data_IF_995938943045
#
_entry.id   IF_995938943045
#
_cell.length_a   1.000
_cell.length_b   1.000
_cell.length_c   1.000
_cell.angle_alpha   90.00
_cell.angle_beta   90.00
_cell.angle_gamma   90.00
#
_symmetry.space_group_name_H-M   'P 1'
#
loop_
_entity.id
_entity.type
_entity.pdbx_description
1 polymer ?
#
# COMPACT_ATOMS: atom_id res chain seq x y z
N UNK A 1 -4.17 1.36 19.01
CA UNK A 1 -3.54 2.63 18.69
C UNK A 1 -3.16 2.69 16.89
N UNK A 2 -4.20 3.08 15.84
CA UNK A 2 -3.78 2.70 14.24
C UNK A 2 -2.34 3.60 14.38
N UNK A 3 -1.46 2.49 13.79
CA UNK A 3 -0.08 3.05 12.71
C UNK A 3 -0.30 3.93 11.95
N UNK A 4 0.09 4.97 11.39
CA UNK A 4 0.10 5.88 10.24
C UNK A 4 1.19 5.47 9.44
N UNK A 5 0.85 5.34 8.72
CA UNK A 5 2.27 5.42 7.65
C UNK A 5 1.91 5.99 6.20
N UNK A 6 2.78 6.95 5.49
CA UNK A 6 2.70 7.04 3.89
C UNK A 6 2.74 6.60 2.88
N UNK A 7 1.98 6.71 2.18
CA UNK A 7 2.22 5.84 1.14
C UNK A 7 3.62 5.28 0.49
N UNK A 8 3.97 6.34 0.00
CA UNK A 8 5.67 6.41 -0.10
C UNK A 8 6.44 6.04 0.88
N UNK A 9 6.21 5.37 1.94
CA UNK A 9 7.15 4.82 3.08
C UNK A 9 6.36 3.07 3.51
N UNK A 10 5.35 2.66 2.78
CA UNK A 10 4.73 2.12 2.59
C UNK A 10 5.72 0.27 2.38
N UNK A 11 6.36 0.63 1.64
CA UNK A 11 7.50 -0.23 1.06
C UNK A 11 8.40 -0.76 2.36
N UNK A 12 8.91 0.09 3.20
CA UNK A 12 9.73 -0.36 3.85
C UNK A 12 9.01 -0.43 5.29
N UNK A 13 7.78 -0.51 5.48
CA UNK A 13 6.81 -1.71 6.16
C UNK A 13 7.08 -2.62 6.18
N UNK A 14 6.71 -2.96 4.53
CA UNK A 14 6.70 -4.13 4.42
C UNK A 14 7.90 -5.15 4.36
N UNK A 15 8.84 -4.44 4.67
CA UNK A 15 10.42 -4.44 4.71
C UNK A 15 10.20 -5.06 6.42
N UNK A 16 9.43 -4.98 7.21
CA UNK A 16 9.41 -5.55 8.24
C UNK A 16 9.20 -7.24 8.39
N UNK A 17 8.20 -7.75 7.68
CA UNK A 17 7.83 -8.93 7.80
C UNK A 17 8.58 -9.62 7.65
N UNK A 18 8.20 -11.30 7.79
CA UNK A 18 9.12 -12.74 7.90
C UNK A 18 8.78 -12.90 6.06
N UNK A 19 9.92 -13.41 5.56
CA UNK A 19 9.29 -13.51 4.06
C UNK A 19 9.75 -15.24 3.78
N UNK A 20 9.22 -16.19 3.00
CA UNK A 20 7.48 -15.39 2.53
C UNK A 20 6.38 -16.03 3.51
N UNK A 21 5.52 -14.45 3.23
CA UNK A 21 4.30 -14.14 4.01
C UNK A 21 3.07 -14.57 2.90
N UNK A 22 2.12 -14.95 3.32
CA UNK A 22 0.68 -15.24 2.78
C UNK A 22 0.35 -13.50 2.74
N UNK A 23 -1.01 -13.94 1.76
CA UNK A 23 -1.46 -12.32 1.72
C UNK A 23 -2.56 -12.13 3.36
N UNK A 24 -2.71 -13.53 3.49
CA UNK A 24 -3.76 -13.46 4.52
C UNK A 24 -2.63 -12.90 6.20
N UNK A 25 -2.09 -13.25 5.94
CA UNK A 25 -1.35 -13.29 7.66
C UNK A 25 -0.80 -11.44 6.89
N UNK A 26 -0.43 -11.27 5.59
CA UNK A 26 0.59 -9.64 5.87
C UNK A 26 -0.80 -8.78 5.86
N UNK A 27 -2.12 -9.08 5.26
CA UNK A 27 -3.35 -8.32 5.93
C UNK A 27 -3.26 -8.30 7.40
N UNK A 28 -3.33 -9.45 7.98
CA UNK A 28 -3.13 -9.29 9.65
C UNK A 28 -2.50 -8.43 10.17
N UNK A 29 -1.43 -8.67 9.70
CA UNK A 29 0.03 -7.51 10.65
C UNK A 29 -0.54 -6.08 10.90
N UNK A 30 -1.04 -5.66 8.54
CA UNK A 30 -1.73 -4.38 8.69
C UNK A 30 -2.73 -4.01 8.86
N UNK A 31 -3.74 -4.72 9.35
CA UNK A 31 -4.57 -4.69 9.93
C UNK A 31 -5.56 -2.98 10.30
N UNK A 32 -4.88 -2.49 11.54
CA UNK A 32 -4.12 -1.51 12.33
C UNK A 32 -3.45 -0.11 11.65
N UNK A 33 -2.75 -0.61 10.72
CA UNK A 33 -2.20 0.27 9.94
C UNK A 33 -3.12 1.09 8.84
N UNK A 34 -2.95 2.56 8.65
CA UNK A 34 -3.93 3.45 8.11
C UNK A 34 -2.58 3.88 7.22
N UNK A 35 -2.69 4.07 5.91
CA UNK A 35 -1.73 4.42 4.67
C UNK A 35 -2.54 5.63 4.26
N UNK A 36 -2.06 6.91 4.60
CA UNK A 36 -2.24 7.99 4.01
C UNK A 36 -1.59 8.74 2.48
N UNK A 37 -2.42 9.15 1.85
CA UNK A 37 -1.96 9.63 -0.03
C UNK A 37 -2.38 10.94 0.24
N UNK A 38 -2.62 11.46 -1.28
CA UNK A 38 -2.44 12.94 -1.12
C UNK A 38 -3.69 13.21 -1.27
N UNK A 39 -4.46 12.49 -1.59
CA UNK A 39 -6.08 12.80 -1.69
C UNK A 39 -7.07 11.84 -0.49
N UNK A 40 -6.41 11.54 0.82
CA UNK A 40 -6.90 10.52 1.41
C UNK A 40 -6.52 9.18 2.29
N UNK A 41 -6.83 8.54 2.57
CA UNK A 41 -6.15 7.57 3.33
C UNK A 41 -7.40 6.35 3.42
N UNK A 42 -6.40 4.97 3.62
CA UNK A 42 -6.83 3.92 3.37
C UNK A 42 -6.80 2.67 4.24
N UNK A 43 -7.35 2.02 5.03
CA UNK A 43 -6.60 0.63 6.00
C UNK A 43 -5.50 -0.17 4.84
N UNK A 44 -4.50 -0.37 5.24
CA UNK A 44 -3.14 -0.83 4.91
C UNK A 44 -3.16 -2.51 4.18
N UNK A 45 -3.99 -2.65 5.65
CA UNK A 45 -4.53 -4.83 5.52
C UNK A 45 -5.75 -5.06 4.90
N UNK A 46 -7.10 -4.24 4.14
CA UNK A 46 -7.36 -4.48 3.61
C UNK A 46 -6.85 -4.16 2.30
N UNK A 47 -6.37 -3.56 1.98
CA UNK A 47 -5.48 -3.07 0.40
C UNK A 47 -4.94 -4.20 0.10
N UNK A 48 -4.12 -4.92 1.04
CA UNK A 48 -3.88 -6.26 0.93
C UNK A 48 -4.48 -7.12 0.57
N UNK A 49 -5.10 -7.36 1.58
CA UNK A 49 -6.65 -8.54 1.17
C UNK A 49 -6.63 -8.43 -0.08
N UNK A 50 -7.16 -7.39 -0.54
CA UNK A 50 -7.76 -7.17 -2.40
C UNK A 50 -6.68 -7.87 -3.16
N UNK A 51 -5.34 -7.71 -2.93
CA UNK A 51 -4.38 -7.94 -3.92
C UNK A 51 -4.37 -9.43 -4.42
N UNK A 52 -3.97 -9.35 -5.90
CA UNK A 52 -4.50 -10.78 -6.39
C UNK A 52 -3.71 -12.20 -6.11
N UNK A 53 -2.52 -11.59 -5.77
CA UNK A 53 -1.02 -13.08 -5.29
C UNK A 53 -1.69 -13.02 -3.92
N UNK A 54 -1.36 -14.69 -3.86
CA UNK A 54 -1.74 -15.37 -2.51
C UNK A 54 -0.53 -15.86 -1.59
N UNK A 55 0.58 -15.09 -1.86
CA UNK A 55 1.78 -15.32 -0.90
C UNK A 55 3.09 -14.28 -1.81
N UNK A 56 3.63 -14.05 -1.32
CA UNK A 56 4.75 -13.34 -1.54
C UNK A 56 6.51 -13.18 -0.90
N UNK A 57 7.42 -13.24 -1.80
CA UNK A 57 8.66 -13.73 -1.44
C UNK A 57 9.77 -12.30 -0.81
N UNK A 58 8.92 -11.34 -1.32
CA UNK A 58 9.85 -10.44 -1.03
C UNK A 58 9.03 -8.92 -0.74
N UNK A 59 9.26 -7.97 0.10
CA UNK A 59 8.82 -6.67 -0.02
C UNK A 59 8.04 -5.64 -0.98
N UNK A 60 9.35 -5.78 -2.17
CA UNK A 60 9.22 -5.20 -3.34
C UNK A 60 8.00 -5.93 -4.42
N UNK A 61 8.13 -7.21 -4.04
CA UNK A 61 6.77 -8.20 -4.83
C UNK A 61 5.24 -7.59 -4.08
N UNK A 62 5.17 -7.79 -3.15
CA UNK A 62 3.89 -7.35 -2.38
C UNK A 62 3.64 -5.58 -2.53
N UNK A 63 4.45 -4.66 -2.31
CA UNK A 63 4.40 -3.31 -2.82
C UNK A 63 4.00 -3.22 -4.28
N UNK A 64 4.50 -4.08 -4.96
CA UNK A 64 3.99 -4.27 -6.42
C UNK A 64 3.10 -4.59 -7.04
N UNK A 65 2.65 -5.46 -5.80
CA UNK A 65 0.72 -6.14 -6.11
C UNK A 65 -0.09 -4.80 -5.45
N UNK A 66 0.32 -4.26 -4.22
CA UNK A 66 -0.36 -3.06 -3.73
C UNK A 66 -0.64 -2.20 -4.58
N UNK A 67 0.58 -1.58 -5.74
CA UNK A 67 0.06 -0.60 -6.46
C UNK A 67 -1.10 -0.78 -7.59
N UNK A 68 -1.10 -2.06 -8.29
CA UNK A 68 -2.17 -2.18 -8.89
C UNK A 68 -3.58 -2.15 -8.50
N UNK A 69 -3.66 -2.54 -7.03
CA UNK A 69 -5.19 -2.08 -6.42
C UNK A 69 -5.20 -0.80 -5.69
N UNK A 70 -4.29 0.43 -5.12
CA UNK A 70 -4.55 1.46 -4.82
C UNK A 70 -5.71 2.14 -5.85
N UNK A 71 -6.33 2.85 -5.34
CA UNK A 71 -7.62 3.94 -6.13
C UNK A 71 -6.18 4.98 -6.75
N UNK A 72 -7.04 4.96 -8.23
CA UNK A 72 -6.62 6.37 -8.83
C UNK A 72 -6.36 7.80 -7.92
N UNK A 73 -7.08 7.72 -7.15
CA UNK A 73 -7.20 9.25 -5.92
C UNK A 73 -6.05 8.96 -5.13
N UNK A 74 -5.29 7.93 -5.07
CA UNK A 74 -3.90 7.54 -4.10
C UNK A 74 -2.82 7.69 -4.68
N UNK A 75 -2.77 7.55 -6.18
CA UNK A 75 -1.82 7.79 -7.08
C UNK A 75 -1.19 9.36 -7.27
N UNK A 76 -1.90 10.66 -6.96
CA UNK A 76 -2.44 11.48 -7.01
C UNK A 76 -2.73 12.00 -8.88
N UNK A 77 -3.75 12.91 -8.84
CA UNK A 77 -3.94 13.21 -10.22
C UNK A 77 -2.69 13.55 -11.04
N UNK A 78 -2.72 12.96 -12.09
CA UNK A 78 -1.33 13.38 -13.30
C UNK A 78 -2.06 14.86 -13.60
N UNK A 79 -1.43 15.79 -12.30
CA UNK A 79 -1.56 17.02 -12.65
C UNK A 79 -0.79 17.50 -13.33
N UNK A 80 -0.91 17.22 -15.08
CA UNK A 80 -0.35 18.20 -16.13
C UNK A 80 -0.95 19.61 -15.56
N UNK A 81 0.48 20.16 -15.08
CA UNK A 81 0.32 21.51 -14.70
C UNK A 81 0.17 22.12 -16.13
N UNK A 82 -0.76 22.42 -16.95
CA UNK A 82 -0.88 23.34 -17.93
C UNK A 82 -0.95 24.99 -17.42
N UNK A 83 0.26 25.38 -17.19
CA UNK A 83 0.62 26.81 -16.60
C UNK A 83 0.64 27.69 -18.07
N UNK A 84 -0.07 28.81 -17.35
CA UNK A 84 -0.19 30.45 -18.55
C UNK A 84 0.17 29.98 -19.50
N UNK A 85 -0.67 30.11 -20.84
CA UNK A 85 -0.51 30.92 -21.79
C UNK A 85 -1.52 32.30 -22.27
#
# INVERSE_FOLDING_TARGET
>A
MSERVKLSRVESAFERLDYPVTRDDAAAEFVDVTVTFADGEANLGELVSEVGSDAFHGPDELHAELQNVLPVEAVGEPGQSDGDA
#
